data_IF_949976454395
#
_entry.id   IF_949976454395
#
_cell.length_a   1.000
_cell.length_b   1.000
_cell.length_c   1.000
_cell.angle_alpha   90.00
_cell.angle_beta   90.00
_cell.angle_gamma   90.00
#
_symmetry.space_group_name_H-M   'P 1'
#
loop_
_entity.id
_entity.type
_entity.pdbx_description
1 polymer ?
#
# COMPACT_ATOMS: atom_id res chain seq x y z
N UNK A 1 -16.76 -17.79 10.62
CA UNK A 1 -16.53 -17.18 9.20
C UNK A 1 -15.88 -15.98 9.72
N UNK A 2 -15.13 -15.40 8.78
CA UNK A 2 -14.43 -13.85 9.12
C UNK A 2 -15.75 -13.04 9.34
N UNK A 3 -14.91 -12.05 9.42
CA UNK A 3 -15.93 -10.56 9.45
C UNK A 3 -15.62 -9.49 9.40
N UNK A 4 -14.75 -10.03 7.84
CA UNK A 4 -14.41 -9.15 7.32
C UNK A 4 -14.11 -9.63 5.81
N UNK A 5 -14.52 -8.43 4.72
CA UNK A 5 -14.39 -8.88 3.09
C UNK A 5 -13.22 -9.21 2.45
N UNK A 6 -12.64 -10.64 2.12
CA UNK A 6 -11.99 -10.68 1.26
C UNK A 6 -11.88 -10.93 -0.21
N UNK A 7 -11.02 -10.45 -1.06
CA UNK A 7 -11.36 -10.18 -2.52
C UNK A 7 -11.77 -11.82 -2.90
N UNK A 8 -12.79 -12.33 -3.55
CA UNK A 8 -12.48 -13.99 -4.79
C UNK A 8 -12.01 -13.91 -5.89
N UNK A 9 -11.90 -15.08 -6.36
CA UNK A 9 -11.42 -15.11 -7.63
C UNK A 9 -11.97 -14.75 -8.48
N UNK A 10 -13.40 -14.45 -8.83
CA UNK A 10 -13.98 -14.10 -9.55
C UNK A 10 -13.52 -12.25 -10.14
N UNK A 11 -13.59 -11.56 -8.85
CA UNK A 11 -13.19 -10.25 -8.27
C UNK A 11 -11.79 -9.54 -9.09
N UNK A 12 -10.67 -10.83 -8.70
CA UNK A 12 -9.49 -10.81 -8.77
C UNK A 12 -9.23 -10.95 -10.49
N UNK A 13 -10.22 -12.11 -11.24
CA UNK A 13 -9.49 -12.35 -12.76
C UNK A 13 -10.17 -11.00 -13.39
N UNK A 14 -11.84 -10.30 -12.87
CA UNK A 14 -12.15 -9.02 -13.61
C UNK A 14 -10.60 -8.09 -13.40
N UNK A 15 -10.03 -7.88 -12.59
CA UNK A 15 -9.18 -6.66 -12.10
C UNK A 15 -8.21 -6.71 -12.82
N UNK A 16 -7.68 -8.31 -13.12
CA UNK A 16 -6.47 -8.87 -14.01
C UNK A 16 -7.09 -7.93 -15.37
N UNK A 17 -7.88 -8.74 -15.85
CA UNK A 17 -8.80 -8.62 -17.51
C UNK A 17 -8.91 -7.06 -17.71
N UNK A 18 -9.16 -6.07 -16.82
CA UNK A 18 -9.83 -4.82 -17.10
C UNK A 18 -7.61 -3.91 -17.25
N UNK A 19 -6.95 -4.85 -16.50
CA UNK A 19 -5.53 -4.15 -16.62
C UNK A 19 -4.86 -4.94 -18.39
N UNK A 20 -5.00 -6.01 -18.08
CA UNK A 20 -5.03 -6.37 -19.42
C UNK A 20 -5.25 -5.99 -20.73
N UNK A 21 -6.72 -5.86 -20.77
CA UNK A 21 -7.46 -4.53 -21.75
C UNK A 21 -6.78 -3.21 -21.91
N UNK A 22 -6.36 -2.67 -20.94
CA UNK A 22 -6.25 -1.35 -20.42
C UNK A 22 -5.08 -0.35 -19.93
N UNK A 23 -4.02 -1.32 -20.36
CA UNK A 23 -2.69 -1.10 -19.52
C UNK A 23 -2.03 0.21 -20.75
N UNK A 24 -1.75 0.05 -22.18
CA UNK A 24 -1.88 0.88 -22.76
C UNK A 24 -2.84 0.87 -24.02
N UNK A 25 -2.51 2.21 -24.88
CA UNK A 25 -3.36 2.72 -25.89
C UNK A 25 -3.42 1.10 -26.77
N UNK A 26 -2.01 0.91 -27.61
CA UNK A 26 -2.23 -0.03 -28.58
C UNK A 26 -2.45 -1.54 -28.08
N UNK A 27 -2.81 -2.57 -28.75
CA UNK A 27 -3.13 -3.89 -28.33
C UNK A 27 -1.62 -4.66 -28.29
N UNK A 28 -1.02 -3.92 -29.54
CA UNK A 28 0.40 -4.33 -29.55
C UNK A 28 1.43 -4.08 -28.16
N UNK A 29 1.53 -3.29 -27.69
CA UNK A 29 2.07 -2.60 -26.50
C UNK A 29 1.58 -3.59 -25.46
N UNK A 30 -0.17 -3.74 -25.42
CA UNK A 30 -0.46 -4.64 -24.12
C UNK A 30 0.29 -5.92 -23.82
N UNK A 31 -0.05 -6.73 -25.33
CA UNK A 31 0.43 -7.99 -25.52
C UNK A 31 2.47 -7.97 -25.34
N UNK A 32 2.95 -6.75 -25.17
CA UNK A 32 4.26 -6.90 -25.33
C UNK A 32 4.64 -6.72 -23.95
N UNK A 33 3.93 -5.26 -23.51
CA UNK A 33 3.94 -5.39 -21.36
C UNK A 33 3.75 -7.08 -20.66
N UNK A 34 2.90 -7.80 -20.97
CA UNK A 34 2.78 -9.05 -20.52
C UNK A 34 3.82 -9.81 -20.94
N UNK A 35 4.21 -9.63 -22.29
CA UNK A 35 5.41 -10.77 -22.15
C UNK A 35 6.60 -10.23 -21.22
N UNK A 36 6.94 -8.65 -21.29
CA UNK A 36 8.03 -8.23 -20.44
C UNK A 36 7.80 -8.65 -19.27
N UNK A 37 6.70 -8.17 -18.34
CA UNK A 37 6.55 -9.17 -16.88
C UNK A 37 6.89 -10.69 -17.23
N UNK A 38 5.98 -11.21 -17.72
CA UNK A 38 6.35 -13.11 -17.56
C UNK A 38 7.76 -13.54 -17.93
N UNK A 39 8.30 -12.29 -18.58
CA UNK A 39 9.88 -12.52 -18.88
C UNK A 39 10.37 -12.71 -17.16
N UNK A 40 10.29 -11.61 -16.79
CA UNK A 40 10.92 -11.29 -15.75
C UNK A 40 10.51 -11.83 -14.30
N UNK A 41 9.47 -11.96 -14.31
CA UNK A 41 8.71 -13.25 -13.26
C UNK A 41 9.23 -14.66 -13.38
N UNK A 42 9.35 -15.28 -14.63
CA UNK A 42 10.19 -16.26 -14.96
C UNK A 42 11.10 -16.48 -14.13
N UNK A 43 12.41 -15.37 -14.75
CA UNK A 43 13.64 -14.96 -14.12
C UNK A 43 13.65 -15.10 -12.62
N UNK A 44 12.52 -14.28 -11.40
CA UNK A 44 12.61 -13.98 -10.40
C UNK A 44 12.47 -15.55 -9.64
N UNK A 45 11.31 -16.12 -10.22
CA UNK A 45 10.76 -17.52 -9.78
C UNK A 45 12.05 -19.03 -9.95
N UNK A 46 13.47 -18.51 -11.19
CA UNK A 46 14.16 -19.17 -11.89
C UNK A 46 15.36 -19.40 -10.58
N UNK A 47 15.21 -18.28 -10.06
CA UNK A 47 16.31 -17.99 -9.20
C UNK A 47 15.62 -18.37 -7.88
N UNK A 48 14.77 -18.08 -7.70
CA UNK A 48 13.89 -18.76 -6.43
C UNK A 48 14.60 -19.71 -6.10
N UNK A 49 13.85 -21.03 -6.95
CA UNK A 49 13.98 -22.11 -7.33
C UNK A 49 15.36 -22.85 -6.92
N UNK A 50 16.34 -22.01 -7.81
CA UNK A 50 18.03 -22.16 -7.73
C UNK A 50 18.40 -21.71 -6.08
N UNK A 51 17.93 -20.71 -5.44
CA UNK A 51 18.31 -20.70 -4.22
C UNK A 51 17.88 -21.30 -3.07
N UNK A 52 16.79 -22.10 -3.25
CA UNK A 52 15.74 -23.19 -2.57
C UNK A 52 16.58 -24.67 -2.75
N UNK A 53 17.33 -25.04 -3.81
CA UNK A 53 18.11 -25.90 -4.29
C UNK A 53 19.83 -25.52 -3.56
N UNK A 54 20.24 -24.76 -3.10
CA UNK A 54 21.59 -24.59 -2.24
C UNK A 54 22.22 -23.34 -2.76
N UNK A 55 22.07 -23.12 -4.38
CA UNK A 55 22.75 -22.38 -4.71
C UNK A 55 22.78 -20.89 -4.46
N UNK A 56 24.40 -20.44 -4.19
CA UNK A 56 25.06 -19.08 -4.29
C UNK A 56 24.97 -18.16 -5.12
N UNK A 57 23.85 -17.62 -5.38
CA UNK A 57 23.68 -16.71 -6.90
C UNK A 57 24.02 -15.20 -6.47
N UNK A 58 24.94 -14.69 -7.51
CA UNK A 58 25.30 -13.32 -6.75
C UNK A 58 23.88 -12.40 -6.09
N UNK A 59 23.89 -11.28 -5.97
CA UNK A 59 22.70 -10.46 -5.47
C UNK A 59 22.23 -9.17 -6.34
N UNK A 60 21.18 -9.36 -7.52
CA UNK A 60 20.91 -8.85 -8.23
C UNK A 60 18.92 -8.19 -7.92
N UNK A 61 19.07 -7.41 -8.22
CA UNK A 61 17.63 -6.49 -8.48
C UNK A 61 17.02 -6.72 -9.42
N UNK A 62 16.27 -7.71 -9.75
CA UNK A 62 15.70 -7.65 -11.46
C UNK A 62 14.33 -6.80 -11.40
N UNK A 63 13.56 -5.77 -10.26
CA UNK A 63 13.02 -4.71 -10.42
C UNK A 63 13.99 -3.47 -10.94
N UNK A 64 14.80 -3.58 -10.30
CA UNK A 64 15.57 -2.32 -10.65
C UNK A 64 16.16 -2.48 -13.05
N UNK A 65 16.54 -3.63 -13.07
CA UNK A 65 16.79 -4.10 -14.11
C UNK A 65 15.50 -3.86 -15.13
N UNK A 66 14.54 -3.95 -14.45
CA UNK A 66 13.37 -4.25 -15.71
C UNK A 66 13.13 -2.53 -14.94
N UNK A 67 13.08 -1.81 -14.88
CA UNK A 67 13.22 -0.14 -14.78
C UNK A 67 13.84 -0.11 -14.98
N UNK A 68 14.96 0.12 -15.13
CA UNK A 68 15.63 0.63 -16.45
C UNK A 68 15.34 -0.29 -17.92
N UNK A 69 14.37 -0.90 -17.84
CA UNK A 69 14.62 -1.22 -19.39
C UNK A 69 14.39 -0.53 -20.44
N UNK A 70 15.11 -0.78 -21.35
CA UNK A 70 15.77 0.37 -22.66
C UNK A 70 14.59 -0.43 -23.85
N UNK A 71 13.86 0.61 -24.67
CA UNK A 71 13.29 0.16 -25.80
C UNK A 71 14.44 -0.50 -26.98
N UNK A 72 13.79 -1.31 -27.70
CA UNK A 72 14.80 -2.13 -28.82
C UNK A 72 14.89 -1.00 -30.05
N UNK A 73 15.77 -0.68 -30.48
CA UNK A 73 16.27 0.75 -31.62
C UNK A 73 15.39 -0.10 -32.56
N UNK A 74 15.09 0.84 -33.42
CA UNK A 74 14.18 1.02 -34.27
C UNK A 74 12.20 -0.03 -33.95
N UNK A 75 12.33 0.69 -32.39
CA UNK A 75 10.60 -0.56 -32.48
C UNK A 75 9.96 0.42 -31.42
N UNK A 76 8.77 1.39 -32.05
CA UNK A 76 7.92 1.93 -30.91
C UNK A 76 6.92 1.06 -30.28
N UNK A 77 6.90 -0.29 -30.38
CA UNK A 77 6.00 -0.65 -30.15
C UNK A 77 5.86 -1.58 -28.20
N UNK A 78 7.55 -1.34 -27.94
CA UNK A 78 8.06 -2.10 -27.37
C UNK A 78 7.98 -1.07 -25.98
N UNK A 79 7.19 -1.35 -24.91
CA UNK A 79 7.31 0.01 -24.08
C UNK A 79 8.48 -0.51 -23.29
N UNK A 80 9.09 0.58 -22.36
CA UNK A 80 10.25 0.95 -21.36
C UNK A 80 9.84 0.62 -20.40
N UNK A 81 10.66 0.06 -19.26
CA UNK A 81 10.13 -0.17 -17.86
C UNK A 81 9.22 0.88 -17.12
N UNK A 82 9.89 2.35 -17.59
CA UNK A 82 9.27 3.18 -16.82
C UNK A 82 7.65 3.90 -17.66
N UNK A 83 7.30 3.09 -18.52
CA UNK A 83 5.93 3.29 -19.43
C UNK A 83 5.02 2.92 -18.73
N UNK A 84 5.55 1.08 -18.55
CA UNK A 84 5.00 -0.22 -17.84
C UNK A 84 4.56 0.35 -16.82
N UNK A 85 5.44 0.59 -15.63
CA UNK A 85 5.71 1.25 -14.62
C UNK A 85 4.44 2.80 -14.05
N UNK A 86 4.25 3.30 -15.00
CA UNK A 86 3.53 4.31 -15.60
C UNK A 86 1.71 3.97 -15.28
N UNK A 87 1.59 2.91 -16.24
CA UNK A 87 0.52 2.19 -16.61
C UNK A 87 0.37 1.50 -15.53
N UNK A 88 0.36 0.68 -14.84
CA UNK A 88 0.78 -0.13 -13.30
C UNK A 88 0.34 0.87 -12.50
N UNK A 89 0.53 2.00 -12.09
CA UNK A 89 0.58 3.09 -11.46
C UNK A 89 -1.06 3.65 -11.48
N UNK A 90 -1.07 4.65 -13.04
CA UNK A 90 -2.56 4.70 -13.27
C UNK A 90 -3.79 4.07 -12.83
N UNK A 91 -3.83 2.74 -13.40
CA UNK A 91 -4.18 1.75 -13.17
C UNK A 91 -4.40 1.25 -11.79
N UNK A 92 -3.69 1.45 -11.23
CA UNK A 92 -3.90 1.03 -9.61
C UNK A 92 -4.27 2.10 -8.75
N UNK A 93 -4.28 3.31 -8.93
CA UNK A 93 -4.62 4.41 -8.15
C UNK A 93 -5.81 4.60 -8.27
N UNK A 94 -6.56 4.60 -9.62
CA UNK A 94 -7.59 4.53 -10.09
C UNK A 94 -8.72 3.82 -9.45
N UNK A 95 -7.95 2.06 -9.54
CA UNK A 95 -8.93 1.37 -8.85
C UNK A 95 -9.06 1.47 -7.35
N UNK A 96 -8.35 2.54 -6.71
CA UNK A 96 -8.41 3.05 -5.42
C UNK A 96 -8.75 3.84 -5.23
N UNK A 97 -9.16 5.09 -6.00
CA UNK A 97 -10.08 6.08 -6.02
C UNK A 97 -9.26 7.49 -5.68
N UNK A 98 -7.70 7.17 -5.91
CA UNK A 98 -6.57 8.23 -5.92
C UNK A 98 -5.67 8.03 -4.40
N UNK A 99 -6.31 6.81 -3.39
CA UNK A 99 -5.58 7.08 -1.92
C UNK A 99 -4.52 6.23 -1.92
N UNK A 100 -3.72 6.08 -0.97
CA UNK A 100 -2.99 5.56 -0.55
C UNK A 100 -3.16 3.89 -0.05
N UNK A 101 -3.09 3.10 -0.72
CA UNK A 101 -3.12 1.78 0.08
C UNK A 101 -3.03 1.96 1.41
N UNK A 102 -2.53 2.13 2.01
CA UNK A 102 -2.14 2.40 3.67
C UNK A 102 -2.72 3.48 4.03
N UNK A 103 -2.32 4.70 4.18
CA UNK A 103 -3.14 5.54 5.07
C UNK A 103 -4.43 6.33 4.80
N UNK A 104 -4.80 6.03 3.29
CA UNK A 104 -5.62 6.43 2.62
C UNK A 104 -5.65 8.10 2.57
N UNK A 105 -4.54 8.63 2.42
CA UNK A 105 -3.81 10.01 2.08
C UNK A 105 -4.54 9.73 0.55
N UNK A 106 -4.62 11.00 -0.18
CA UNK A 106 -5.21 11.44 -1.24
C UNK A 106 -3.71 11.68 -1.94
N UNK A 107 -3.61 10.87 -3.17
CA UNK A 107 -1.97 10.45 -4.15
C UNK A 107 -2.63 11.77 -4.79
N UNK A 108 -1.33 13.16 -5.12
CA UNK A 108 -1.08 13.92 -6.34
C UNK A 108 -1.39 13.20 -7.37
N UNK A 109 -1.26 13.65 -8.54
CA UNK A 109 -1.43 13.51 -9.71
C UNK A 109 0.11 13.67 -10.01
N UNK A 110 0.65 13.19 -9.53
CA UNK A 110 2.53 12.88 -10.37
C UNK A 110 3.35 11.96 -10.02
N UNK A 111 4.20 11.29 -11.04
CA UNK A 111 4.81 9.53 -10.69
C UNK A 111 5.43 9.53 -9.18
N UNK A 112 6.29 10.75 -8.77
CA UNK A 112 6.93 10.22 -7.50
C UNK A 112 6.00 10.41 -6.46
N UNK A 113 4.54 11.06 -6.36
CA UNK A 113 3.90 10.85 -5.38
C UNK A 113 3.41 9.35 -5.37
N UNK A 114 3.22 8.84 -6.29
CA UNK A 114 2.61 7.51 -6.54
C UNK A 114 3.42 6.33 -7.03
N UNK A 115 4.40 5.95 -5.58
CA UNK A 115 5.17 5.18 -5.57
C UNK A 115 4.58 3.82 -6.26
N UNK A 116 5.05 2.39 -6.97
CA UNK A 116 4.98 1.39 -6.97
C UNK A 116 5.43 0.21 -5.28
N UNK A 117 4.42 0.29 -4.42
CA UNK A 117 4.19 -0.63 -3.08
C UNK A 117 4.60 -2.64 -3.57
N UNK A 118 5.70 -3.12 -2.91
CA UNK A 118 5.53 -4.69 -2.97
C UNK A 118 5.43 -4.56 -1.65
N UNK A 119 3.69 -5.11 -1.46
CA UNK A 119 3.24 -5.59 -0.37
C UNK A 119 4.10 -6.59 0.49
N UNK A 120 4.52 -8.15 -0.30
CA UNK A 120 5.68 -8.84 0.05
C UNK A 120 7.00 -8.14 -0.42
N UNK A 121 7.50 -7.66 0.37
CA UNK A 121 9.13 -6.71 -0.08
C UNK A 121 9.98 -7.74 -0.68
N UNK A 122 10.40 -7.12 -2.71
CA UNK A 122 11.25 -8.04 -3.27
C UNK A 122 12.35 -8.61 -2.78
N UNK A 123 12.83 -7.93 -1.98
CA UNK A 123 14.42 -8.18 -1.32
C UNK A 123 14.46 -9.55 -0.22
N UNK A 124 13.10 -9.81 0.01
CA UNK A 124 13.00 -11.11 0.99
C UNK A 124 12.10 -12.15 0.38
N UNK A 125 11.14 -11.27 -0.92
CA UNK A 125 9.90 -12.22 -1.60
C UNK A 125 10.23 -12.31 -2.80
N UNK A 126 11.81 -12.46 -3.68
CA UNK A 126 12.12 -11.83 -4.85
C UNK A 126 11.13 -13.09 -6.13
N UNK A 127 10.81 -13.89 -5.80
CA UNK A 127 9.77 -14.76 -6.76
C UNK A 127 8.07 -13.99 -6.90
N UNK A 128 8.25 -13.29 -5.89
CA UNK A 128 6.30 -12.19 -6.35
C UNK A 128 6.69 -11.00 -6.32
N UNK A 129 8.43 -10.21 -6.84
CA UNK A 129 8.67 -9.08 -7.47
C UNK A 129 7.89 -8.88 -8.52
N UNK A 130 7.32 -9.39 -9.44
CA UNK A 130 6.38 -8.99 -10.77
C UNK A 130 4.98 -9.49 -10.92
N UNK A 131 4.60 -10.45 -9.67
CA UNK A 131 3.00 -10.87 -9.25
C UNK A 131 2.14 -9.51 -9.22
N UNK A 132 1.14 -9.65 -10.61
CA UNK A 132 0.12 -8.51 -10.24
C UNK A 132 0.04 -8.51 -8.95
N UNK A 133 -0.98 -9.27 -7.75
CA UNK A 133 -1.24 -9.07 -7.06
C UNK A 133 -0.49 -8.70 -5.82
N UNK A 134 1.10 -8.88 -5.99
CA UNK A 134 1.91 -8.30 -4.89
C UNK A 134 2.33 -6.54 -4.84
N UNK A 135 2.17 -6.35 -5.96
CA UNK A 135 2.45 -4.60 -6.35
C UNK A 135 1.25 -3.55 -5.96
N UNK A 136 1.12 -3.19 -5.13
CA UNK A 136 0.13 -1.81 -4.99
C UNK A 136 0.57 -0.74 -5.00
N UNK A 137 -0.37 0.43 -4.88
CA UNK A 137 0.25 2.07 -4.84
C UNK A 137 0.01 2.43 -3.65
N UNK A 138 1.41 3.30 -3.02
CA UNK A 138 1.50 3.99 -1.68
C UNK A 138 1.86 5.28 -1.76
N UNK A 139 1.77 5.89 -0.87
CA UNK A 139 2.43 7.48 -0.53
C UNK A 139 3.72 7.04 -0.77
N UNK A 140 4.74 8.32 -0.80
CA UNK A 140 6.04 8.01 -0.33
C UNK A 140 6.35 7.80 0.67
N UNK A 141 5.42 8.36 1.80
CA UNK A 141 5.87 8.11 3.40
C UNK A 141 5.71 7.09 3.39
N UNK A 142 4.57 6.42 2.94
CA UNK A 142 4.36 4.76 3.40
C UNK A 142 5.29 3.83 3.11
N UNK A 143 5.37 4.24 1.60
CA UNK A 143 6.37 3.54 1.42
C UNK A 143 7.60 3.61 1.68
N UNK A 144 8.32 4.70 1.76
CA UNK A 144 9.37 4.66 2.76
C UNK A 144 9.68 4.29 3.69
N UNK A 145 8.35 3.94 4.61
CA UNK A 145 8.92 3.93 5.98
C UNK A 145 8.75 2.17 6.16
N UNK A 146 7.83 1.15 5.65
CA UNK A 146 7.65 0.10 5.08
C UNK A 146 8.60 -0.50 4.86
N UNK A 147 9.62 0.06 3.60
CA UNK A 147 10.55 -0.66 2.80
C UNK A 147 11.09 -2.13 2.47
N UNK A 148 11.60 -2.31 3.10
CA UNK A 148 11.57 -3.84 2.90
C UNK A 148 11.46 -4.33 4.02
N UNK A 149 10.69 -4.29 5.19
CA UNK A 149 10.10 -4.66 6.32
C UNK A 149 9.51 -5.39 5.41
N UNK A 150 9.45 -6.79 6.65
CA UNK A 150 8.64 -8.09 6.22
C UNK A 150 7.39 -8.04 7.46
N UNK A 151 5.90 -8.21 6.83
CA UNK A 151 5.09 -8.16 8.28
C UNK A 151 4.57 -9.28 8.44
N UNK A 152 4.65 -10.35 6.64
CA UNK A 152 4.08 -11.48 6.87
C UNK A 152 4.60 -12.53 7.75
N UNK A 153 4.20 -13.65 8.09
CA UNK A 153 4.33 -14.87 8.83
C UNK A 153 5.67 -15.29 7.90
N UNK A 154 6.19 -16.59 8.32
CA UNK A 154 7.48 -17.14 7.48
C UNK A 154 6.81 -18.36 6.80
N UNK A 155 6.01 -18.77 6.57
CA UNK A 155 5.11 -19.81 5.94
C UNK A 155 4.63 -19.23 4.48
N UNK A 156 5.04 -17.72 4.37
CA UNK A 156 4.87 -17.25 2.67
C UNK A 156 5.92 -17.19 1.76
N UNK A 157 6.88 -17.62 2.81
CA UNK A 157 8.40 -17.04 2.08
C UNK A 157 8.86 -18.45 0.87
N UNK A 158 8.23 -19.57 1.30
CA UNK A 158 8.93 -21.02 0.41
C UNK A 158 8.37 -21.25 -0.80
N UNK A 159 7.16 -20.56 -0.94
CA UNK A 159 6.47 -20.56 -1.49
C UNK A 159 6.43 -20.23 -2.90
N UNK A 160 6.38 -21.31 -4.36
CA UNK A 160 6.30 -20.48 -5.69
C UNK A 160 5.30 -19.39 -6.42
N UNK A 161 3.71 -20.27 -6.19
CA UNK A 161 2.96 -19.97 -6.17
C UNK A 161 2.62 -18.47 -5.30
N UNK A 162 2.06 -17.34 -5.41
CA UNK A 162 1.31 -16.52 -4.56
C UNK A 162 0.18 -16.45 -3.49
N UNK A 163 0.42 -16.24 -2.24
CA UNK A 163 -0.28 -16.83 -1.29
C UNK A 163 -1.65 -16.45 -1.24
N UNK A 164 -2.58 -17.29 -1.47
CA UNK A 164 -4.04 -17.12 -1.84
C UNK A 164 -4.59 -15.81 -0.71
N UNK A 165 -5.63 -14.83 -1.42
CA UNK A 165 -6.12 -14.02 -0.58
C UNK A 165 -6.45 -14.48 1.13
N UNK A 166 -7.43 -16.15 0.93
CA UNK A 166 -7.48 -15.93 2.42
C UNK A 166 -6.01 -16.27 3.29
N UNK A 167 -4.91 -16.18 3.21
CA UNK A 167 -3.56 -16.92 3.79
C UNK A 167 -3.36 -15.66 4.61
N UNK A 168 -3.77 -14.63 4.20
CA UNK A 168 -3.24 -13.16 4.85
C UNK A 168 -4.00 -12.57 6.06
N UNK A 169 -4.07 -13.69 6.71
CA UNK A 169 -4.34 -13.96 8.32
C UNK A 169 -3.63 -12.74 9.46
N UNK A 170 -2.81 -12.55 9.25
CA UNK A 170 -1.39 -12.36 10.04
C UNK A 170 -1.08 -10.22 9.84
N UNK A 171 -1.73 -10.00 8.64
CA UNK A 171 -1.00 -8.66 8.34
C UNK A 171 -2.11 -8.29 7.08
N UNK A 172 -2.09 -7.00 7.16
CA UNK A 172 -3.42 -6.04 6.37
C UNK A 172 -3.00 -6.05 4.72
N UNK A 173 -3.28 -6.82 3.82
CA UNK A 173 -3.29 -7.08 2.57
C UNK A 173 -3.90 -5.97 1.96
N UNK A 174 -3.08 -4.55 0.97
CA UNK A 174 -3.71 -3.36 0.51
C UNK A 174 -4.50 -3.82 -0.72
N UNK A 175 -4.87 -5.12 -1.37
CA UNK A 175 -5.54 -5.57 -2.38
C UNK A 175 -6.36 -6.63 -2.35
N UNK A 176 -6.32 -7.28 -1.15
CA UNK A 176 -7.42 -8.52 -1.24
C UNK A 176 -7.95 -8.05 -0.20
N UNK A 177 -7.87 -7.10 1.21
CA UNK A 177 -8.62 -6.56 2.12
C UNK A 177 -9.22 -4.94 1.79
N UNK A 178 -10.70 -5.07 2.25
CA UNK A 178 -11.18 -4.01 2.35
C UNK A 178 -10.35 -2.78 3.47
N UNK A 179 -10.30 -1.82 3.40
CA UNK A 179 -9.44 -1.06 4.12
C UNK A 179 -10.35 -0.36 5.41
N UNK A 180 -11.55 -0.25 5.13
CA UNK A 180 -12.72 0.15 5.78
C UNK A 180 -13.23 -1.30 6.62
N UNK A 181 -12.67 -2.35 6.48
CA UNK A 181 -13.15 -3.32 7.89
C UNK A 181 -12.30 -3.70 8.53
N UNK A 182 -10.99 -2.87 8.41
CA UNK A 182 -9.82 -3.05 9.05
C UNK A 182 -9.10 -2.18 9.91
N UNK A 183 -9.43 -0.74 9.82
CA UNK A 183 -9.16 0.15 9.94
C UNK A 183 -10.32 1.61 9.91
N UNK A 184 -10.38 2.05 10.83
CA UNK A 184 -11.53 3.55 10.68
C UNK A 184 -10.08 4.49 11.30
N UNK A 185 -10.54 5.85 10.48
CA UNK A 185 -9.74 6.99 10.96
C UNK A 185 -10.29 8.26 10.81
N UNK A 186 -9.67 9.31 11.37
CA UNK A 186 -10.44 10.76 11.36
C UNK A 186 -9.40 11.65 10.70
N UNK A 187 -9.49 12.49 9.59
CA UNK A 187 -8.20 13.69 9.93
C UNK A 187 -8.98 15.39 9.89
N UNK A 188 -8.53 15.88 10.88
CA UNK A 188 -8.58 17.14 10.71
C UNK A 188 -7.29 17.93 10.56
N UNK A 189 -7.98 18.88 9.77
CA UNK A 189 -6.80 19.88 8.75
C UNK A 189 -7.55 21.44 9.24
N UNK A 190 -6.62 22.33 9.41
CA UNK A 190 -6.99 23.30 9.48
C UNK A 190 -5.26 24.12 8.81
N UNK A 191 -4.96 25.74 9.11
CA UNK A 191 -3.75 26.29 8.80
C UNK A 191 -2.65 26.00 9.28
N UNK A 192 -3.08 25.36 10.66
CA UNK A 192 -2.10 25.62 11.16
C UNK A 192 -1.91 23.80 12.04
N UNK A 193 -2.60 23.39 11.57
CA UNK A 193 -3.02 22.03 12.22
C UNK A 193 -3.12 20.59 11.41
N UNK A 194 -2.71 19.59 11.21
CA UNK A 194 -3.07 18.10 10.55
C UNK A 194 -2.66 17.53 11.95
N UNK A 195 -3.86 16.81 11.84
CA UNK A 195 -4.03 15.50 12.84
C UNK A 195 -4.98 14.34 11.96
N UNK A 196 -4.24 12.78 12.18
CA UNK A 196 -4.77 11.95 11.67
C UNK A 196 -4.77 11.23 12.90
N UNK A 197 -5.81 10.46 13.10
CA UNK A 197 -5.89 8.91 14.17
C UNK A 197 -6.47 7.80 13.32
N UNK A 198 -5.92 7.04 13.48
CA UNK A 198 -6.13 5.68 13.52
C UNK A 198 -6.83 4.65 14.32
N UNK A 199 -7.72 3.82 13.93
CA UNK A 199 -7.77 2.83 14.92
C UNK A 199 -8.28 1.20 14.15
N UNK A 200 -7.37 0.72 14.49
CA UNK A 200 -7.14 -0.55 13.80
C UNK A 200 -8.42 -1.69 14.47
N UNK A 201 -9.42 -1.88 13.83
CA UNK A 201 -10.11 -2.94 14.16
C UNK A 201 -10.30 -4.50 14.24
N UNK A 202 -9.76 -5.28 13.27
CA UNK A 202 -9.46 -6.37 13.16
C UNK A 202 -7.93 -6.55 14.01
N UNK A 203 -7.63 -7.51 14.35
CA UNK A 203 -5.74 -8.40 14.00
C UNK A 203 -4.74 -7.11 13.07
N UNK A 204 -5.32 -7.77 11.80
CA UNK A 204 -4.49 -7.34 11.02
C UNK A 204 -4.75 -5.50 10.76
N UNK A 205 -5.79 -4.99 10.80
CA UNK A 205 -5.73 -3.62 11.15
C UNK A 205 -4.93 -2.62 12.27
N UNK A 206 -5.21 -3.56 13.44
CA UNK A 206 -4.44 -2.90 14.71
C UNK A 206 -2.92 -3.50 14.63
N UNK A 207 -2.74 -4.14 13.51
CA UNK A 207 -1.27 -4.51 13.34
C UNK A 207 -0.31 -3.65 12.14
N UNK A 208 -1.60 -2.98 11.42
CA UNK A 208 -0.92 -1.93 10.25
C UNK A 208 -1.04 -0.50 10.95
N UNK A 209 -1.63 -0.43 12.34
CA UNK A 209 -1.56 0.47 12.75
C UNK A 209 -0.59 1.11 13.97
N UNK A 210 0.06 -0.52 13.94
CA UNK A 210 1.15 -0.34 14.79
C UNK A 210 2.47 -0.41 14.03
N UNK A 211 2.69 -1.13 13.17
CA UNK A 211 3.40 -1.18 12.28
C UNK A 211 4.08 -0.28 11.06
N UNK A 212 2.93 0.50 11.16
CA UNK A 212 3.26 2.09 9.94
C UNK A 212 2.13 3.21 10.77
N UNK A 213 0.83 3.35 10.39
CA UNK A 213 -0.36 4.15 10.46
C UNK A 213 0.42 4.77 11.94
N UNK A 214 0.96 4.74 12.75
CA UNK A 214 1.54 5.61 14.47
C UNK A 214 1.85 6.36 13.95
N UNK A 215 3.72 5.88 12.88
CA UNK A 215 4.73 6.43 12.32
C UNK A 215 4.03 7.55 11.46
N UNK A 216 2.63 7.51 10.54
CA UNK A 216 2.86 8.67 9.36
C UNK A 216 1.76 9.41 10.10
N UNK A 217 1.01 9.02 11.22
CA UNK A 217 0.42 10.43 12.13
C UNK A 217 1.00 10.99 13.24
N UNK A 218 2.35 10.51 13.55
CA UNK A 218 3.36 11.22 14.32
C UNK A 218 4.09 11.90 13.60
N UNK A 219 4.47 11.93 12.45
CA UNK A 219 5.08 12.59 11.52
C UNK A 219 3.92 13.78 10.53
N UNK A 220 2.69 13.57 10.88
CA UNK A 220 1.67 14.42 10.38
C UNK A 220 2.13 15.56 11.48
N UNK A 221 2.13 15.15 13.05
CA UNK A 221 2.04 16.47 13.95
C UNK A 221 3.15 17.33 14.13
N UNK A 222 4.50 16.32 14.05
CA UNK A 222 5.69 16.82 14.27
C UNK A 222 6.21 17.91 13.28
N UNK A 223 5.41 18.14 11.63
CA UNK A 223 4.94 18.91 10.69
C UNK A 223 4.95 20.07 11.38
N UNK A 224 4.08 19.89 12.05
CA UNK A 224 2.63 21.42 12.63
C UNK A 224 3.57 22.27 13.93
N UNK A 225 4.50 21.62 14.48
CA UNK A 225 5.28 22.49 15.41
C UNK A 225 4.92 22.50 16.70
N UNK A 226 3.84 21.75 17.19
CA UNK A 226 2.81 22.04 18.29
C UNK A 226 3.55 20.99 19.51
N UNK A 227 4.31 21.42 20.16
CA UNK A 227 4.96 20.35 20.99
C UNK A 227 3.93 19.79 22.12
N UNK A 228 3.27 20.75 22.49
CA UNK A 228 1.78 20.50 23.36
C UNK A 228 0.95 19.54 22.81
N UNK A 229 0.63 19.47 22.08
CA UNK A 229 -0.44 18.30 20.82
C UNK A 229 0.15 17.24 20.91
N UNK A 230 1.67 17.21 20.64
CA UNK A 230 2.29 15.91 20.97
C UNK A 230 1.67 14.81 22.15
N UNK A 231 2.05 15.31 23.61
CA UNK A 231 2.23 14.63 24.32
C UNK A 231 0.25 14.18 24.64
N UNK A 232 -0.60 14.72 24.23
CA UNK A 232 -1.94 14.39 24.12
C UNK A 232 -2.60 13.81 23.33
N UNK A 233 -1.79 13.52 22.14
CA UNK A 233 -2.09 12.53 21.00
C UNK A 233 -1.13 10.78 21.12
N UNK A 234 0.08 11.18 22.15
CA UNK A 234 0.70 9.98 22.44
C UNK A 234 -0.82 8.76 23.77
N UNK A 235 -1.11 9.56 24.24
CA UNK A 235 -2.12 8.83 24.95
C UNK A 235 -3.22 7.93 24.61
N UNK A 236 -4.08 9.52 23.51
CA UNK A 236 -4.92 9.08 23.06
C UNK A 236 -5.06 7.54 22.00
N UNK A 237 -3.44 7.66 21.50
CA UNK A 237 -3.21 5.96 20.44
C UNK A 237 -3.09 4.92 20.92
N UNK A 238 -2.83 4.99 22.71
CA UNK A 238 -2.58 4.03 23.50
C UNK A 238 -3.97 3.37 23.88
N UNK A 239 -5.10 3.70 23.92
CA UNK A 239 -6.08 2.87 24.39
C UNK A 239 -7.15 2.20 23.35
N UNK A 240 -7.85 0.92 24.05
CA UNK A 240 -8.49 -0.11 23.38
C UNK A 240 -9.50 0.03 23.83
N UNK A 241 -10.72 -0.02 22.67
CA UNK A 241 -11.74 0.40 23.00
C UNK A 241 -13.18 0.02 23.10
N UNK A 242 -13.73 -0.18 24.18
CA UNK A 242 -15.39 -0.73 24.04
C UNK A 242 -15.82 0.33 24.04
N UNK A 243 -17.19 0.27 23.72
CA UNK A 243 -18.22 0.92 23.34
C UNK A 243 -18.83 1.49 24.55
N UNK A 244 -18.68 2.96 24.78
CA UNK A 244 -19.13 3.61 25.76
C UNK A 244 -18.13 4.43 26.61
N UNK A 245 -16.96 3.61 26.09
CA UNK A 245 -15.95 4.04 27.32
C UNK A 245 -14.82 5.91 27.33
N UNK A 246 -14.29 6.15 28.12
CA UNK A 246 -13.69 7.74 28.68
C UNK A 246 -13.56 8.16 26.72
N UNK A 247 -12.69 7.08 26.12
CA UNK A 247 -11.94 7.71 24.69
C UNK A 247 -12.86 8.17 24.00
N UNK A 248 -14.31 7.47 23.71
CA UNK A 248 -15.05 7.79 22.91
C UNK A 248 -15.67 9.08 23.19
N UNK A 249 -15.97 9.10 24.44
CA UNK A 249 -16.30 10.96 25.30
C UNK A 249 -15.07 11.74 24.91
N UNK A 250 -13.69 11.50 25.25
CA UNK A 250 -12.83 12.15 24.85
C UNK A 250 -12.43 12.76 22.82
N UNK A 251 -13.18 11.88 22.12
CA UNK A 251 -12.79 12.44 20.79
C UNK A 251 -14.05 12.94 20.46
N UNK A 252 -15.21 12.61 21.11
CA UNK A 252 -16.56 14.01 20.58
C UNK A 252 -16.27 15.07 21.43
N UNK A 253 -15.51 14.97 22.80
CA UNK A 253 -15.14 16.73 23.02
C UNK A 253 -14.04 17.33 22.51
N UNK A 254 -12.97 16.43 22.04
CA UNK A 254 -12.37 16.89 20.88
C UNK A 254 -12.87 17.22 19.75
N UNK A 255 -13.96 16.77 19.20
CA UNK A 255 -14.57 16.61 17.65
C UNK A 255 -15.44 18.46 18.43
N UNK A 256 -15.92 18.48 19.27
CA UNK A 256 -17.00 19.23 19.83
C UNK A 256 -16.07 21.03 20.07
N UNK A 257 -14.72 20.36 20.99
CA UNK A 257 -14.08 21.45 21.16
C UNK A 257 -13.29 22.07 19.57
N UNK A 258 -12.98 21.82 18.47
CA UNK A 258 -12.78 21.50 17.19
C UNK A 258 -14.06 22.38 16.71
N UNK A 259 -15.47 21.78 15.91
CA UNK A 259 -16.58 22.22 15.94
C UNK A 259 -17.02 23.68 16.08
N UNK A 260 -16.58 23.66 17.50
CA UNK A 260 -17.02 25.28 18.52
C UNK A 260 -15.62 26.67 18.07
N UNK A 261 -14.43 26.23 17.85
CA UNK A 261 -13.61 26.94 17.20
C UNK A 261 -13.78 27.27 15.95
N UNK A 262 -13.74 26.18 15.55
CA UNK A 262 -14.50 26.70 13.53
C UNK A 262 -15.50 27.34 13.70
N UNK A 263 -16.65 27.10 14.25
CA UNK A 263 -17.80 28.34 14.36
C UNK A 263 -17.59 29.67 14.85
N UNK A 264 -16.42 29.88 15.54
CA UNK A 264 -16.54 31.01 16.11
C UNK A 264 -15.38 31.88 14.89
N UNK A 265 -14.53 31.21 14.12
CA UNK A 265 -14.09 31.83 12.65
C UNK A 265 -14.79 32.03 11.92
N UNK A 266 -15.47 31.26 11.56
CA UNK A 266 -16.98 31.45 10.73
C UNK A 266 -17.85 32.91 11.27
N UNK A 267 -18.33 33.28 12.91
CA UNK A 267 -18.88 33.66 13.19
C UNK A 267 -18.76 35.47 13.13
N UNK A 268 -17.33 35.49 12.23
CA UNK A 268 -16.60 37.24 12.31
C UNK A 268 -16.62 37.34 10.80
#
# INVERSE_FOLDING_TARGET
MKDYFIIDQAEMDRCLSRYEANCHKTIKQRRRTFLILAAFERAALDRFERIQKGEALPKVDLWKNFSNLKPKEGTTYRPKGGDIKSAFRSFLATERGNYCCYCQRWLLNNGNAKPIEHILPRESFQQYAFNFWNLAVACVDCNSIKKAKVWCDNGKRNQTAYPAPSSFTEMYHPRFHRFKDHVRFIRVQTNDHSITLYRGITPQGKKLCTDLLKSIAAKEILVNGNINLKHSLEVINQFETQDGSELETAMNNLQAAFSKSAMKVLNR
#
